data_IF_162967367866
#
_entry.id   IF_162967367866
#
_cell.length_a   1.000
_cell.length_b   1.000
_cell.length_c   1.000
_cell.angle_alpha   90.00
_cell.angle_beta   90.00
_cell.angle_gamma   90.00
#
_symmetry.space_group_name_H-M   'P 1'
#
loop_
_entity.id
_entity.type
_entity.pdbx_description
1 polymer ?
#
# COMPACT_ATOMS: atom_id res chain seq x y z
N UNK A 1 -15.20 8.76 9.08
CA UNK A 1 -16.32 9.60 8.52
C UNK A 1 -16.54 10.69 9.43
N UNK A 2 -17.02 10.77 10.33
CA UNK A 2 -17.46 12.37 11.60
C UNK A 2 -16.29 13.09 11.20
N UNK A 3 -14.75 12.47 11.43
CA UNK A 3 -13.71 13.43 11.48
C UNK A 3 -13.29 14.01 9.90
N UNK A 4 -14.02 13.21 8.90
CA UNK A 4 -13.45 13.40 7.21
C UNK A 4 -14.59 14.71 7.27
N UNK A 5 -15.74 14.76 7.76
CA UNK A 5 -16.86 15.45 6.86
C UNK A 5 -16.83 16.59 8.20
N UNK A 6 -15.89 16.68 8.93
CA UNK A 6 -15.94 17.55 10.18
C UNK A 6 -14.85 18.88 9.72
N UNK A 7 -13.84 17.88 9.09
CA UNK A 7 -12.39 18.38 8.21
C UNK A 7 -12.84 19.23 6.99
N UNK A 8 -14.36 18.88 5.99
CA UNK A 8 -14.58 19.58 5.46
C UNK A 8 -15.49 20.53 5.68
N UNK A 9 -15.87 20.67 6.87
CA UNK A 9 -17.28 21.60 6.91
C UNK A 9 -18.79 20.95 7.39
N UNK A 10 -18.96 19.81 6.53
CA UNK A 10 -20.40 19.02 6.16
C UNK A 10 -20.69 18.38 7.18
N UNK A 11 -22.10 18.30 6.87
CA UNK A 11 -22.40 17.55 7.89
C UNK A 11 -23.14 16.00 7.23
N UNK A 12 -23.73 15.29 7.99
CA UNK A 12 -24.26 13.71 7.44
C UNK A 12 -25.03 14.00 6.54
N UNK A 13 -26.40 14.62 6.65
CA UNK A 13 -27.16 15.10 6.13
C UNK A 13 -26.75 15.18 4.59
N UNK A 14 -25.35 16.08 4.56
CA UNK A 14 -24.69 16.53 3.21
C UNK A 14 -24.58 15.78 2.50
N UNK A 15 -24.43 14.37 2.83
CA UNK A 15 -23.98 12.71 2.05
C UNK A 15 -25.19 12.29 1.29
N UNK A 16 -25.50 12.55 0.16
CA UNK A 16 -25.96 11.96 -1.16
C UNK A 16 -25.84 10.52 -1.18
N UNK A 17 -24.65 10.64 -1.62
CA UNK A 17 -24.01 9.09 -1.75
C UNK A 17 -23.24 8.34 -1.03
N UNK A 18 -22.93 6.98 -0.20
CA UNK A 18 -21.56 6.31 -0.02
C UNK A 18 -21.64 5.46 -0.31
N UNK A 19 -20.43 4.73 -0.64
CA UNK A 19 -19.46 3.45 -0.94
C UNK A 19 -19.03 3.10 -0.04
N UNK A 20 -18.80 2.19 0.30
CA UNK A 20 -17.47 1.46 1.46
C UNK A 20 -16.38 0.79 -0.06
N UNK A 21 -15.39 0.53 0.36
CA UNK A 21 -14.34 0.01 0.00
C UNK A 21 -13.76 -1.00 0.82
N UNK A 22 -12.27 -1.88 0.05
CA UNK A 22 -11.44 -2.41 1.03
C UNK A 22 -12.27 -3.56 1.78
N UNK A 23 -10.92 -4.17 2.53
CA UNK A 23 -11.29 -5.37 3.39
C UNK A 23 -11.96 -5.28 4.33
N UNK A 24 -12.57 -4.30 4.69
CA UNK A 24 -13.62 -3.77 6.31
C UNK A 24 -14.98 -3.48 5.08
N UNK A 25 -15.05 -3.06 3.80
CA UNK A 25 -16.32 -2.38 3.90
C UNK A 25 -17.32 -2.96 4.39
N UNK A 26 -17.91 -4.28 4.27
CA UNK A 26 -18.68 -4.74 4.74
C UNK A 26 -19.21 -4.31 6.63
N UNK A 27 -18.16 -4.00 7.11
CA UNK A 27 -18.28 -3.48 8.53
C UNK A 27 -18.60 -2.18 8.53
N UNK A 28 -18.70 -1.50 7.44
CA UNK A 28 -19.04 0.03 6.95
C UNK A 28 -21.24 0.30 7.23
N UNK A 29 -21.35 0.54 8.37
CA UNK A 29 -22.76 0.71 8.43
C UNK A 29 -23.67 1.55 7.74
N UNK A 30 -22.34 2.50 7.58
CA UNK A 30 -23.02 3.77 6.99
C UNK A 30 -22.77 3.77 5.25
N UNK A 31 -22.27 2.80 4.85
CA UNK A 31 -22.61 2.60 3.51
C UNK A 31 -23.35 2.04 3.33
N UNK A 32 -23.99 3.13 1.80
CA UNK A 32 -25.20 1.82 1.13
C UNK A 32 -24.93 1.09 0.30
N UNK A 33 -23.74 0.51 -0.06
CA UNK A 33 -22.88 -0.21 -1.04
C UNK A 33 -21.62 -0.73 -0.79
N UNK A 34 -21.29 -1.84 -1.16
CA UNK A 34 -19.42 -1.95 -1.29
C UNK A 34 -19.14 -2.28 -2.49
N UNK A 35 -18.38 -1.72 -3.09
CA UNK A 35 -17.62 -1.42 -3.96
C UNK A 35 -16.34 -2.11 -3.83
N UNK A 36 -15.67 -2.81 -4.62
CA UNK A 36 -14.52 -3.57 -5.13
C UNK A 36 -13.10 -2.59 -5.07
N UNK A 37 -11.94 -2.70 -4.43
CA UNK A 37 -11.38 -1.97 -3.83
C UNK A 37 -10.22 -1.80 -5.30
N UNK A 38 -9.63 -2.50 -6.12
CA UNK A 38 -9.66 -2.65 -7.39
C UNK A 38 -10.36 -1.87 -8.47
N UNK A 39 -11.29 -2.04 -8.61
CA UNK A 39 -12.57 -0.71 -9.01
C UNK A 39 -12.13 0.47 -8.73
N UNK A 40 -12.29 0.67 -7.82
CA UNK A 40 -12.34 1.86 -6.71
C UNK A 40 -10.82 2.52 -7.03
N UNK A 41 -9.73 1.79 -6.73
CA UNK A 41 -8.65 2.27 -6.97
C UNK A 41 -8.37 2.27 -8.88
N UNK A 42 -8.88 1.61 -9.67
CA UNK A 42 -8.39 1.92 -11.29
C UNK A 42 -9.46 3.72 -11.61
N UNK A 43 -11.12 3.61 -11.30
CA UNK A 43 -10.92 4.47 -11.37
C UNK A 43 -10.35 5.94 -10.22
N UNK A 44 -10.24 5.84 -9.33
CA UNK A 44 -8.96 6.89 -8.70
C UNK A 44 -7.96 7.05 -9.67
N UNK A 45 -7.21 6.52 -10.39
CA UNK A 45 -5.93 6.44 -10.87
C UNK A 45 -6.07 6.74 -12.11
N UNK A 46 -7.28 6.45 -12.85
CA UNK A 46 -8.09 7.46 -14.34
C UNK A 46 -8.27 8.24 -14.36
N UNK A 47 -8.54 8.59 -13.20
CA UNK A 47 -8.87 10.41 -12.56
C UNK A 47 -6.95 11.02 -12.55
N UNK A 48 -6.60 10.74 -11.24
CA UNK A 48 -5.41 11.24 -11.61
C UNK A 48 -3.94 11.12 -12.24
N UNK A 49 -3.94 9.94 -12.90
CA UNK A 49 -2.67 9.57 -14.20
C UNK A 49 -3.50 8.85 -14.55
N UNK A 50 -4.28 9.30 -16.02
CA UNK A 50 -4.50 8.44 -17.16
C UNK A 50 -3.22 7.90 -17.77
N UNK A 51 -2.15 7.89 -17.91
CA UNK A 51 -1.12 7.20 -18.10
C UNK A 51 -0.67 6.24 -17.48
N UNK A 52 -0.98 5.87 -16.04
CA UNK A 52 -0.62 4.97 -15.50
C UNK A 52 -1.21 3.27 -16.05
N UNK A 53 -0.30 2.63 -16.24
CA UNK A 53 -0.07 1.29 -16.82
C UNK A 53 0.01 -0.17 -16.08
N UNK A 54 0.81 0.01 -14.55
CA UNK A 54 0.78 -0.68 -13.58
C UNK A 54 0.11 0.22 -12.39
N UNK A 55 -0.74 -0.38 -11.53
CA UNK A 55 -1.20 -0.02 -10.31
C UNK A 55 -0.72 -1.20 -8.96
N UNK A 56 0.14 -0.49 -8.07
CA UNK A 56 0.62 -1.45 -7.14
C UNK A 56 -0.04 -0.78 -6.14
N UNK A 57 -0.40 -1.64 -4.72
CA UNK A 57 -1.64 -1.11 -3.61
C UNK A 57 -1.27 -1.68 -2.88
N UNK A 58 -0.29 -1.26 -1.55
CA UNK A 58 0.18 -1.82 -0.64
C UNK A 58 -0.45 -1.39 0.78
N UNK A 59 -1.53 -2.25 1.50
CA UNK A 59 -1.71 -1.53 2.53
C UNK A 59 -1.27 -2.12 3.85
N UNK A 60 -2.34 -2.30 4.55
CA UNK A 60 -1.56 -2.71 6.37
C UNK A 60 -2.02 -4.34 5.91
N UNK A 61 -2.95 -4.50 5.55
CA UNK A 61 -3.50 -6.27 5.62
C UNK A 61 -3.43 -7.02 4.30
N UNK A 62 -3.79 -5.85 2.99
CA UNK A 62 -3.83 -6.60 1.81
C UNK A 62 -2.67 -5.86 0.96
N UNK A 63 -2.13 -6.56 -0.24
CA UNK A 63 -1.44 -6.01 -0.98
C UNK A 63 -2.05 -6.43 -2.71
N UNK A 64 -1.74 -5.65 -3.70
CA UNK A 64 -2.30 -6.21 -4.88
C UNK A 64 -1.62 -5.15 -6.06
N UNK A 65 -1.57 -5.82 -7.09
CA UNK A 65 -1.06 -5.27 -8.53
C UNK A 65 -1.76 -5.45 -9.64
N UNK A 66 -1.92 -4.71 -10.42
CA UNK A 66 -2.79 -4.52 -11.88
C UNK A 66 -2.56 -3.33 -13.07
N UNK A 67 -2.34 -4.38 -14.01
CA UNK A 67 -2.18 -3.77 -15.35
C UNK A 67 -3.78 -2.95 -16.44
N UNK A 68 -3.59 -1.82 -16.74
CA UNK A 68 -4.05 -1.08 -17.50
C UNK A 68 -3.83 -1.19 -18.89
N UNK A 69 -5.12 -1.56 -19.63
CA UNK A 69 -4.56 -1.75 -20.92
C UNK A 69 -4.54 -0.45 -21.38
N UNK A 70 -4.01 0.23 -23.08
CA UNK A 70 -4.47 1.44 -23.81
C UNK A 70 -5.72 1.94 -23.89
N UNK A 71 -6.68 0.96 -24.06
CA UNK A 71 -8.11 1.33 -23.81
C UNK A 71 -8.98 1.82 -22.46
N UNK A 72 -7.60 1.74 -21.38
CA UNK A 72 -8.34 2.31 -20.17
C UNK A 72 -9.12 1.23 -19.31
N UNK A 73 -8.61 -0.48 -19.66
CA UNK A 73 -9.23 -1.28 -18.61
C UNK A 73 -8.43 -1.91 -17.92
N UNK A 74 -9.07 -2.83 -17.07
CA UNK A 74 -8.20 -3.51 -15.95
C UNK A 74 -7.31 -4.96 -17.01
N UNK A 75 -6.37 -5.32 -17.48
CA UNK A 75 -6.37 -6.68 -18.03
C UNK A 75 -6.33 -7.76 -17.13
N UNK A 76 -5.44 -7.48 -16.33
CA UNK A 76 -4.75 -8.46 -15.41
C UNK A 76 -4.67 -7.88 -13.79
N UNK A 77 -5.00 -8.78 -12.97
CA UNK A 77 -4.83 -8.66 -11.26
C UNK A 77 -4.15 -9.67 -10.68
N UNK A 78 -3.34 -9.18 -9.66
CA UNK A 78 -3.04 -10.22 -8.45
C UNK A 78 -3.30 -9.62 -7.56
N UNK A 79 -3.86 -10.55 -6.69
CA UNK A 79 -3.90 -10.13 -5.06
C UNK A 79 -3.50 -10.75 -4.27
N UNK A 80 -2.99 -10.19 -3.09
CA UNK A 80 -2.63 -11.67 -2.08
C UNK A 80 -3.18 -10.71 -0.73
N UNK A 81 -4.18 -11.69 -0.07
CA UNK A 81 -5.16 -10.93 1.07
C UNK A 81 -5.03 -12.04 2.47
N UNK A 82 -4.38 -12.92 2.20
CA UNK A 82 -4.69 -14.36 3.20
C UNK A 82 -2.89 -14.03 3.93
N UNK A 83 -2.10 -13.15 3.42
CA UNK A 83 -0.68 -13.62 3.76
C UNK A 83 0.15 -12.02 4.08
N UNK A 84 0.07 -11.82 5.61
CA UNK A 84 0.72 -10.17 6.05
C UNK A 84 2.15 -9.95 5.71
N UNK A 85 2.50 -11.32 4.82
CA UNK A 85 4.14 -11.20 4.39
C UNK A 85 4.84 -9.78 3.80
N UNK A 86 3.70 -9.37 2.84
CA UNK A 86 4.21 -8.38 2.00
C UNK A 86 3.57 -7.37 2.46
N UNK A 87 2.88 -6.77 3.16
CA UNK A 87 2.03 -5.75 4.09
C UNK A 87 2.68 -4.46 4.72
N UNK A 88 2.17 -3.70 5.13
CA UNK A 88 2.70 -2.55 6.18
C UNK A 88 2.83 -3.37 7.77
N UNK A 89 1.84 -4.52 7.99
CA UNK A 89 1.63 -5.19 8.96
C UNK A 89 3.29 -5.78 9.71
N UNK A 90 3.85 -6.28 8.86
CA UNK A 90 5.33 -5.89 8.85
C UNK A 90 6.30 -5.23 9.40
N UNK A 91 5.83 -4.46 9.02
CA UNK A 91 6.68 -3.15 9.14
C UNK A 91 5.85 -2.95 10.61
N UNK A 92 4.76 -2.87 10.85
CA UNK A 92 4.52 -2.20 12.06
C UNK A 92 5.07 -3.01 13.18
N UNK A 93 4.70 -4.43 12.96
CA UNK A 93 5.46 -5.72 13.79
C UNK A 93 7.38 -5.18 14.11
N UNK A 94 8.10 -4.92 13.13
CA UNK A 94 9.16 -4.63 13.44
C UNK A 94 9.51 -3.75 14.56
N UNK A 95 8.54 -2.45 14.12
CA UNK A 95 8.81 -0.95 14.96
C UNK A 95 8.29 -1.52 16.29
N UNK A 96 7.47 -2.70 16.72
CA UNK A 96 7.27 -3.33 17.92
C UNK A 96 8.49 -3.60 18.83
N UNK A 97 9.08 -4.72 17.97
CA UNK A 97 9.84 -5.97 18.41
C UNK A 97 11.55 -4.81 18.49
N UNK A 98 11.72 -3.70 17.78
CA UNK A 98 12.75 -2.36 17.56
C UNK A 98 12.49 -1.41 18.70
N UNK A 99 11.62 -1.75 19.50
CA UNK A 99 10.86 -0.32 20.47
C UNK A 99 11.36 0.88 19.85
N UNK A 100 10.63 1.12 18.89
CA UNK A 100 11.15 2.56 18.21
C UNK A 100 9.75 2.53 17.09
N UNK A 101 8.97 4.11 17.36
CA UNK A 101 8.04 4.55 15.89
C UNK A 101 8.54 3.95 15.05
N UNK A 102 7.26 3.63 14.12
CA UNK A 102 7.87 3.25 12.66
C UNK A 102 8.50 4.49 11.64
N UNK A 103 7.76 5.42 12.37
CA UNK A 103 8.24 6.86 11.17
C UNK A 103 9.87 7.18 11.37
N UNK A 104 10.28 6.59 12.66
CA UNK A 104 11.28 6.98 12.96
C UNK A 104 12.42 6.41 12.98
N UNK A 105 11.90 5.16 13.16
CA UNK A 105 12.79 3.51 11.88
C UNK A 105 12.79 3.68 10.71
N UNK A 106 11.56 4.11 10.16
CA UNK A 106 12.53 4.98 8.33
C UNK A 106 13.15 5.53 7.87
N UNK A 107 12.88 6.98 8.93
CA UNK A 107 14.23 7.49 8.76
C UNK A 107 15.12 7.63 9.36
N UNK A 108 15.53 7.12 10.46
CA UNK A 108 16.88 6.48 10.65
C UNK A 108 17.26 5.43 10.15
N UNK A 109 16.83 4.23 10.00
CA UNK A 109 17.32 3.30 8.47
C UNK A 109 17.53 3.86 7.02
N UNK A 110 16.90 4.71 6.80
CA UNK A 110 17.35 5.43 5.65
C UNK A 110 19.00 5.72 5.39
N UNK A 111 19.78 5.87 6.77
CA UNK A 111 20.90 5.88 6.66
C UNK A 111 22.09 4.57 6.62
N UNK A 112 21.45 3.43 6.58
CA UNK A 112 21.83 2.29 6.67
C UNK A 112 22.69 2.63 5.53
N UNK A 113 23.85 1.37 5.50
CA UNK A 113 25.00 1.09 4.81
C UNK A 113 25.43 -0.17 4.03
N UNK A 114 24.59 -1.22 5.50
CA UNK A 114 24.80 -2.47 5.97
C UNK A 114 23.54 -3.45 6.13
N UNK A 115 22.50 -3.10 5.49
CA UNK A 115 21.08 -3.91 5.48
C UNK A 115 21.44 -4.85 5.78
N UNK A 116 20.84 -5.59 6.90
CA UNK A 116 21.06 -7.52 6.82
C UNK A 116 19.98 -8.07 6.40
N UNK A 117 20.52 -9.13 5.55
CA UNK A 117 19.90 -10.10 5.00
C UNK A 117 18.80 -10.80 5.91
N UNK A 118 17.77 -10.83 5.30
CA UNK A 118 16.22 -11.84 5.91
C UNK A 118 16.04 -12.89 4.88
N UNK A 119 15.81 -13.82 5.94
CA UNK A 119 16.02 -14.49 5.44
C UNK A 119 14.63 -15.65 5.27
N UNK A 120 14.04 -15.32 6.26
CA UNK A 120 12.09 -15.63 6.39
C UNK A 120 11.44 -14.43 5.87
N UNK A 121 10.17 -15.13 5.34
CA UNK A 121 8.99 -13.80 3.84
C UNK A 121 8.18 -14.09 5.09
N UNK A 122 7.90 -15.31 6.03
CA UNK A 122 6.62 -15.14 7.18
C UNK A 122 6.43 -14.10 8.35
N UNK A 123 6.21 -13.21 8.82
CA UNK A 123 6.43 -12.24 9.75
C UNK A 123 6.21 -12.58 11.06
N UNK A 124 5.68 -14.04 11.53
CA UNK A 124 5.86 -15.10 12.60
C UNK A 124 7.61 -14.97 12.79
N UNK A 125 7.94 -16.15 11.76
CA UNK A 125 9.43 -16.34 11.24
C UNK A 125 10.38 -15.04 11.42
N UNK A 126 9.68 -13.71 10.88
CA UNK A 126 10.94 -12.60 10.77
C UNK A 126 10.98 -12.06 11.99
N UNK A 127 9.85 -12.03 12.94
CA UNK A 127 10.15 -11.71 14.05
C UNK A 127 10.93 -12.53 15.33
N UNK A 128 10.64 -13.85 14.87
CA UNK A 128 11.92 -14.86 15.52
C UNK A 128 13.48 -14.92 14.87
N UNK A 129 13.63 -14.47 13.43
CA UNK A 129 14.73 -14.25 13.45
C UNK A 129 15.22 -12.54 13.61
N UNK A 130 14.87 -11.76 13.70
CA UNK A 130 14.93 -10.70 14.08
C UNK A 130 15.19 -10.41 15.32
N UNK A 131 14.81 -11.26 16.22
CA UNK A 131 15.20 -11.27 17.75
C UNK A 131 16.06 -12.01 18.06
N UNK A 132 16.75 -13.04 16.86
CA UNK A 132 17.58 -13.82 16.96
C UNK A 132 19.25 -12.86 16.66
N UNK A 133 18.87 -12.17 15.48
CA UNK A 133 19.70 -11.09 15.09
C UNK A 133 20.28 -10.26 16.00
N UNK A 134 19.02 -9.55 16.70
CA UNK A 134 19.98 -8.51 17.95
C UNK A 134 20.49 -9.03 18.96
N UNK A 135 20.22 -10.34 19.30
CA UNK A 135 21.41 -11.13 20.16
C UNK A 135 22.41 -11.60 19.80
N UNK A 136 22.20 -11.41 18.63
CA UNK A 136 24.20 -11.48 17.90
C UNK A 136 24.78 -10.47 17.69
N UNK A 137 24.10 -9.21 17.72
CA UNK A 137 24.48 -7.94 18.09
C UNK A 137 24.81 -7.24 16.73
N UNK A 138 23.86 -7.94 15.65
CA UNK A 138 22.97 -7.15 14.45
C UNK A 138 22.62 -5.26 15.26
N UNK A 139 22.74 -4.55 14.34
CA UNK A 139 22.59 -2.93 14.50
C UNK A 139 20.55 -3.15 14.21
N UNK A 140 19.91 -2.16 15.29
CA UNK A 140 18.41 -2.41 14.54
C UNK A 140 18.26 -1.68 13.47
N UNK A 141 18.97 -0.31 12.95
CA UNK A 141 18.65 0.25 11.69
C UNK A 141 18.70 -0.84 10.31
N UNK A 142 20.03 -1.00 10.40
CA UNK A 142 20.52 -2.31 9.49
C UNK A 142 19.79 -3.41 9.62
N UNK A 143 18.95 -3.88 10.38
CA UNK A 143 17.40 -5.01 10.51
C UNK A 143 16.19 -4.22 10.08
N UNK A 144 16.05 -3.45 10.01
CA UNK A 144 14.79 -2.54 9.77
C UNK A 144 15.21 -2.52 8.29
N UNK A 145 16.66 -1.52 7.76
CA UNK A 145 16.59 -2.34 6.24
C UNK A 145 16.48 -3.02 5.37
N UNK A 146 16.57 -4.36 6.73
CA UNK A 146 16.63 -5.67 5.70
C UNK A 146 15.68 -6.51 5.44
N UNK A 147 14.66 -5.63 6.23
CA UNK A 147 12.94 -6.39 6.29
C UNK A 147 12.23 -5.36 5.10
N UNK A 148 12.80 -4.24 5.27
CA UNK A 148 12.02 -3.17 3.68
C UNK A 148 12.83 -3.51 2.83
N UNK A 149 13.91 -3.95 2.46
CA UNK A 149 14.34 -5.11 1.29
C UNK A 149 13.20 -6.49 1.09
N UNK A 150 13.22 -7.03 1.98
CA UNK A 150 12.58 -8.22 2.21
C UNK A 150 11.39 -8.21 1.34
N UNK A 151 10.38 -7.04 2.25
CA UNK A 151 9.20 -6.95 1.90
C UNK A 151 9.13 -6.06 0.25
N UNK A 152 9.33 -5.28 -0.30
CA UNK A 152 9.78 -4.66 -1.56
C UNK A 152 10.09 -6.01 -2.55
N UNK A 153 11.00 -7.01 -2.18
CA UNK A 153 10.74 -8.02 -2.85
C UNK A 153 9.83 -9.07 -3.07
N UNK A 154 8.87 -8.97 -1.84
CA UNK A 154 7.86 -10.01 -1.80
C UNK A 154 6.60 -9.21 -3.04
N UNK A 155 6.82 -7.69 -2.78
CA UNK A 155 5.73 -6.77 -3.82
C UNK A 155 6.40 -6.76 -5.00
N UNK A 156 7.48 -7.01 -5.14
CA UNK A 156 8.27 -7.38 -6.80
C UNK A 156 7.70 -8.47 -7.09
N UNK A 157 8.10 -9.67 -6.40
CA UNK A 157 7.17 -10.87 -6.99
C UNK A 157 5.88 -10.80 -7.11
N UNK A 158 4.73 -10.19 -6.96
CA UNK A 158 3.64 -10.01 -6.84
C UNK A 158 3.52 -9.69 -8.33
N UNK A 159 4.42 -8.37 -8.23
CA UNK A 159 4.21 -7.54 -9.54
C UNK A 159 4.46 -8.53 -10.70
N UNK A 160 5.11 -9.03 -10.57
CA UNK A 160 6.01 -9.89 -11.71
C UNK A 160 4.66 -10.94 -12.19
N UNK A 161 3.51 -11.06 -11.46
CA UNK A 161 2.71 -12.08 -11.68
C UNK A 161 1.43 -11.04 -12.76
N UNK A 162 1.83 -9.91 -12.93
CA UNK A 162 1.27 -9.31 -14.15
C UNK A 162 2.10 -8.90 -15.03
N UNK A 163 2.24 -8.63 -16.27
CA UNK A 163 3.00 -7.65 -16.82
C UNK A 163 3.02 -6.37 -16.38
N UNK A 164 4.42 -5.98 -16.18
CA UNK A 164 4.93 -4.82 -15.44
C UNK A 164 5.29 -3.80 -16.38
N UNK A 165 4.28 -2.62 -17.04
CA UNK A 165 4.54 -1.65 -17.36
C UNK A 165 5.01 -0.33 -17.35
N UNK A 166 5.60 0.32 -17.73
CA UNK A 166 6.21 1.43 -17.77
C UNK A 166 4.77 2.30 -17.50
N UNK A 167 5.16 3.71 -16.54
CA UNK A 167 4.12 4.58 -16.03
C UNK A 167 3.42 3.92 -14.77
N UNK A 168 4.31 3.60 -13.75
CA UNK A 168 3.93 2.70 -12.57
C UNK A 168 3.37 3.68 -11.40
N UNK A 169 2.19 3.26 -10.96
CA UNK A 169 1.89 4.13 -9.55
C UNK A 169 1.41 3.15 -8.79
N UNK A 170 2.17 3.37 -7.47
CA UNK A 170 2.09 3.03 -6.26
C UNK A 170 1.04 3.29 -5.00
N UNK A 171 0.05 3.00 -3.92
CA UNK A 171 -0.46 3.61 -3.50
C UNK A 171 -0.92 2.97 -2.42
N UNK A 172 -1.37 3.61 -1.25
CA UNK A 172 -1.68 2.49 0.27
C UNK A 172 -0.91 3.48 1.08
N UNK A 173 -0.76 2.68 2.24
CA UNK A 173 -0.26 3.49 3.51
C UNK A 173 1.39 3.08 3.20
N UNK A 174 2.26 1.86 2.72
CA UNK A 174 3.64 1.69 2.77
C UNK A 174 4.28 2.42 2.01
N UNK A 175 3.27 3.16 0.74
CA UNK A 175 4.42 4.82 0.26
C UNK A 175 4.82 5.41 1.24
N UNK A 176 4.45 5.48 2.52
CA UNK A 176 5.40 6.06 3.64
C UNK A 176 6.97 5.83 3.85
N UNK A 177 6.86 4.90 3.49
CA UNK A 177 8.58 3.78 3.83
C UNK A 177 9.34 4.10 2.48
N UNK A 178 10.34 5.10 2.79
CA UNK A 178 10.66 5.17 1.61
C UNK A 178 11.81 4.61 1.44
N UNK A 179 12.42 3.14 2.18
CA UNK A 179 12.89 2.22 2.56
C UNK A 179 12.51 1.06 1.02
N UNK A 180 11.11 0.93 1.71
CA UNK A 180 10.27 0.04 0.76
C UNK A 180 10.45 0.45 -0.82
N UNK A 181 9.87 1.92 -0.74
CA UNK A 181 9.85 2.63 -2.27
C UNK A 181 11.36 2.43 -2.84
N UNK A 182 12.69 3.06 -2.33
CA UNK A 182 13.42 2.95 -3.11
C UNK A 182 13.94 1.42 -3.05
N UNK A 183 14.13 0.36 -2.58
CA UNK A 183 14.09 -0.98 -2.77
C UNK A 183 13.50 -1.72 -3.66
N UNK A 184 11.79 -1.05 -3.85
CA UNK A 184 11.18 -1.60 -4.99
C UNK A 184 11.46 -0.99 -6.50
N UNK A 185 11.63 0.29 -6.14
CA UNK A 185 12.18 0.54 -7.55
C UNK A 185 13.23 0.40 -8.04
N UNK A 186 14.30 -0.28 -7.26
CA UNK A 186 15.94 -1.12 -7.67
C UNK A 186 14.97 -2.19 -8.10
N UNK A 187 14.69 -3.29 -7.78
CA UNK A 187 13.98 -4.33 -7.96
C UNK A 187 13.10 -4.50 -9.38
N UNK A 188 12.27 -3.19 -9.53
CA UNK A 188 11.35 -3.83 -10.71
C UNK A 188 12.68 -2.70 -11.76
N UNK A 189 13.31 -2.40 -11.75
CA UNK A 189 14.53 -1.22 -12.59
C UNK A 189 13.49 -0.33 -13.39
N UNK A 190 12.29 0.41 -12.90
CA UNK A 190 11.60 1.06 -13.34
C UNK A 190 11.10 2.44 -11.75
N UNK A 191 11.08 3.34 -12.38
CA UNK A 191 10.86 4.55 -11.01
C UNK A 191 8.76 4.49 -10.76
N UNK A 192 8.96 4.74 -9.48
CA UNK A 192 7.42 5.13 -9.15
C UNK A 192 6.84 6.28 -9.67
N UNK A 193 5.71 6.46 -10.29
CA UNK A 193 5.13 8.00 -10.68
C UNK A 193 4.23 7.75 -9.46
N UNK A 194 4.14 9.09 -8.87
CA UNK A 194 3.58 9.99 -7.93
C UNK A 194 2.26 10.01 -8.17
N UNK A 195 1.51 10.23 -7.20
CA UNK A 195 -0.11 10.91 -7.84
C UNK A 195 0.18 12.48 -7.00
N UNK A 196 -0.18 13.80 -7.43
CA UNK A 196 0.00 14.67 -6.75
C UNK A 196 -1.19 15.27 -6.05
N UNK A 197 -1.37 15.87 -5.16
CA UNK A 197 -2.23 16.65 -4.60
C UNK A 197 -3.45 15.70 -4.17
N UNK A 198 -2.73 14.44 -3.79
CA UNK A 198 -3.71 13.57 -3.07
C UNK A 198 -3.11 12.55 -1.70
N UNK A 199 -3.58 12.32 -0.51
CA UNK A 199 -3.20 10.93 0.03
C UNK A 199 -2.88 9.96 -0.16
N UNK A 200 -1.98 9.04 -0.22
CA UNK A 200 -1.83 8.12 -1.90
C UNK A 200 -2.56 6.72 -0.35
N UNK A 201 -2.63 7.14 0.72
CA UNK A 201 -3.03 6.22 1.55
C UNK A 201 -4.77 6.03 1.32
N UNK A 202 -5.68 6.96 0.95
CA UNK A 202 -7.07 7.52 0.61
C UNK A 202 -7.62 7.42 -0.95
N UNK A 203 -6.83 7.08 -1.61
CA UNK A 203 -6.62 6.77 -3.12
C UNK A 203 -8.32 6.02 -3.49
N UNK A 204 -8.29 4.62 -2.98
CA UNK A 204 -9.07 3.62 -2.80
C UNK A 204 -10.40 4.28 -2.25
N UNK A 205 -10.80 5.59 -1.29
CA UNK A 205 -11.59 5.81 -0.77
C UNK A 205 -11.92 6.54 -1.64
N UNK A 206 -11.02 7.63 -2.56
CA UNK A 206 -11.68 8.75 -3.45
C UNK A 206 -11.98 8.01 -4.30
N UNK A 207 -11.78 6.83 -5.04
CA UNK A 207 -12.39 6.15 -6.23
C UNK A 207 -13.75 5.87 -5.57
N UNK A 208 -14.26 5.34 -4.70
CA UNK A 208 -15.16 4.81 -4.30
C UNK A 208 -16.28 6.19 -4.24
N UNK A 209 -16.16 7.39 -3.95
CA UNK A 209 -16.50 8.35 -3.71
C UNK A 209 -16.64 8.99 -5.13
N UNK A 210 -15.84 8.54 -6.43
CA UNK A 210 -16.14 9.24 -7.81
C UNK A 210 -17.21 7.75 -8.28
N UNK A 211 -17.40 6.70 -8.25
CA UNK A 211 -18.00 5.63 -7.92
C UNK A 211 -19.63 5.90 -7.78
N UNK A 212 -19.31 6.25 -6.67
CA UNK A 212 -21.08 6.91 -5.95
C UNK A 212 -21.44 8.28 -6.49
N UNK A 213 -20.64 9.28 -6.93
CA UNK A 213 -21.50 10.35 -7.94
C UNK A 213 -21.98 9.94 -8.91
N UNK A 214 -20.85 8.78 -9.88
CA UNK A 214 -21.38 8.23 -10.89
C UNK A 214 -23.06 7.48 -11.03
N UNK A 215 -22.75 6.71 -10.09
CA UNK A 215 -24.33 5.75 -9.62
C UNK A 215 -25.33 7.07 -8.83
N UNK A 216 -25.21 8.43 -8.50
CA UNK A 216 -26.22 9.13 -7.89
C UNK A 216 -26.73 10.11 -9.49
N UNK A 217 -25.90 9.81 -10.55
CA UNK A 217 -26.19 10.97 -11.58
C UNK A 217 -26.82 10.14 -13.02
N UNK A 218 -26.56 9.09 -12.78
CA UNK A 218 -26.93 8.20 -13.93
C UNK A 218 -28.33 7.40 -13.54
#
# INVERSE_FOLDING_TARGET
>A
MEAALAGAGLSRESIDSCLATGMGARAVGCASDVVSEIISLHRAVRQLNPRARTVIDVGGHSFMAFNITEGGQIRESAVTDRCVAGTGMLLDAMAKVLEMPLDELNAAAAKSDHPVYISNQCPIFVESEVISLINDGHDSLDLFAGVAASLAGKIAGLVGRVDLIPEVVMVGGVTRNSLVISNLEWKLGVGLTRLDGVDLQTVAAYGAALLAEERHHG
#
